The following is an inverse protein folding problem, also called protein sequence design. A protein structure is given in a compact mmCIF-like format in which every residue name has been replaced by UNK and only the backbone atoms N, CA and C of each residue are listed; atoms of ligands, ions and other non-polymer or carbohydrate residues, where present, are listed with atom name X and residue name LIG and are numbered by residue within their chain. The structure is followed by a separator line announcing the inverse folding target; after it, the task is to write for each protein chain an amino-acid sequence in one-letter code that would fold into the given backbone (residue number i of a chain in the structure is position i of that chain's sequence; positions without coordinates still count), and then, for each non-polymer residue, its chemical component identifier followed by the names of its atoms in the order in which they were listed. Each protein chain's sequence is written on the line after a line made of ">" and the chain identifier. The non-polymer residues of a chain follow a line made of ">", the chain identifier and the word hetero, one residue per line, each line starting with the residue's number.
data_IF_994888720013
#
_entry.id   IF_994888720013
#
_cell.length_a   1.000
_cell.length_b   1.000
_cell.length_c   1.000
_cell.angle_alpha   90.00
_cell.angle_beta   90.00
_cell.angle_gamma   90.00
#
_symmetry.space_group_name_H-M   'P 1'
#
loop_
_entity.id
_entity.type
_entity.pdbx_description
1 polymer ?
#
# COMPACT_ATOMS: atom_id res chain seq x y z
N UNK A 1 15.25 21.33 26.43
CA UNK A 1 13.81 20.76 25.17
C UNK A 1 13.80 20.87 23.63
N UNK A 2 14.69 21.49 22.98
CA UNK A 2 14.60 21.79 21.45
C UNK A 2 15.30 20.50 21.43
N UNK A 3 16.41 19.87 21.99
CA UNK A 3 17.14 18.90 21.73
C UNK A 3 16.33 17.38 21.22
N UNK A 4 15.63 17.16 22.42
CA UNK A 4 14.87 16.09 22.82
C UNK A 4 13.95 16.15 21.79
N UNK A 5 12.98 17.42 21.19
CA UNK A 5 11.92 17.33 20.62
C UNK A 5 12.78 16.80 19.00
N UNK A 6 13.81 17.32 18.79
CA UNK A 6 14.08 16.97 17.65
C UNK A 6 14.83 15.05 17.35
N UNK A 7 15.12 14.60 18.93
CA UNK A 7 15.83 13.94 18.87
C UNK A 7 14.18 12.59 18.71
N UNK A 8 12.87 12.93 19.28
CA UNK A 8 12.25 12.04 19.10
C UNK A 8 11.28 12.04 17.67
N UNK A 9 11.43 13.39 17.21
CA UNK A 9 11.56 13.78 15.64
C UNK A 9 12.29 12.48 14.35
N UNK A 10 12.96 12.98 14.57
CA UNK A 10 13.95 11.66 13.83
C UNK A 10 13.88 10.39 13.85
N UNK A 11 13.14 9.78 15.35
CA UNK A 11 13.05 8.74 15.59
C UNK A 11 11.71 8.19 15.08
N UNK A 12 10.69 8.97 14.95
CA UNK A 12 9.52 9.03 14.26
C UNK A 12 9.54 8.88 13.07
N UNK A 13 9.85 9.68 12.26
CA UNK A 13 10.68 9.74 10.78
C UNK A 13 10.87 8.33 10.45
N UNK A 14 12.10 7.81 10.92
CA UNK A 14 13.11 6.77 10.75
C UNK A 14 12.49 5.75 11.33
N UNK A 15 11.32 5.72 12.04
CA UNK A 15 10.13 4.23 12.11
C UNK A 15 9.30 4.10 11.23
N UNK A 16 9.06 5.60 10.48
CA UNK A 16 7.82 5.35 9.64
C UNK A 16 8.56 4.90 8.22
N UNK A 17 10.03 5.34 8.06
CA UNK A 17 10.40 4.66 6.59
C UNK A 17 10.88 3.11 6.73
N UNK A 18 11.32 2.82 7.92
CA UNK A 18 11.79 1.16 8.05
C UNK A 18 10.28 0.50 8.06
N UNK A 19 9.31 1.01 8.64
CA UNK A 19 8.08 0.44 8.46
C UNK A 19 7.74 0.25 7.30
N UNK A 20 7.75 0.95 6.15
CA UNK A 20 7.90 1.17 4.64
C UNK A 20 8.30 -0.50 4.12
N UNK A 21 9.43 0.19 4.20
CA UNK A 21 10.25 -1.86 3.41
C UNK A 21 9.69 -2.92 4.43
N UNK A 22 9.41 -2.68 5.46
CA UNK A 22 9.17 -3.92 6.42
C UNK A 22 7.70 -4.28 5.79
N UNK A 23 6.68 -3.60 5.20
CA UNK A 23 5.14 -3.86 4.87
C UNK A 23 5.43 -4.43 3.33
N UNK A 24 6.35 -3.57 3.32
CA UNK A 24 6.48 -3.71 1.49
C UNK A 24 7.23 -5.06 0.81
N UNK A 25 8.04 -5.63 1.90
CA UNK A 25 8.18 -6.80 2.01
C UNK A 25 7.66 -7.94 2.02
N UNK A 26 6.36 -8.08 2.28
CA UNK A 26 5.15 -8.67 2.59
C UNK A 26 4.37 -8.66 1.49
N UNK A 27 3.71 -7.30 1.54
CA UNK A 27 3.05 -6.81 0.13
C UNK A 27 3.57 -6.98 -1.62
N UNK A 28 4.76 -6.57 -1.81
CA UNK A 28 5.39 -6.50 -3.12
C UNK A 28 6.60 -7.71 -3.03
N UNK A 29 6.21 -8.66 -3.92
CA UNK A 29 7.47 -9.63 -3.53
C UNK A 29 8.72 -9.02 -4.68
N UNK A 30 8.11 -8.74 -5.90
CA UNK A 30 9.36 -7.50 -6.78
C UNK A 30 8.66 -6.37 -7.59
N UNK A 31 9.13 -5.34 -7.94
CA UNK A 31 9.14 -4.25 -8.45
C UNK A 31 9.42 -4.85 -10.00
N UNK A 32 8.61 -4.40 -11.03
CA UNK A 32 9.03 -4.16 -12.61
C UNK A 32 10.25 -3.08 -12.32
N UNK A 33 11.53 -3.16 -12.89
CA UNK A 33 12.58 -1.88 -13.68
C UNK A 33 11.60 -0.59 -14.22
N UNK A 34 11.79 0.13 -13.34
CA UNK A 34 11.61 1.78 -14.43
C UNK A 34 10.23 1.94 -14.12
N UNK A 35 9.69 1.21 -12.36
CA UNK A 35 8.83 1.64 -11.66
C UNK A 35 9.44 2.76 -10.92
N UNK A 36 8.52 4.01 -10.52
CA UNK A 36 8.72 5.11 -9.77
C UNK A 36 7.54 5.38 -8.83
N UNK A 37 9.01 5.29 -7.00
CA UNK A 37 7.81 4.88 -6.33
C UNK A 37 7.50 6.59 -5.66
N UNK A 38 6.26 6.57 -5.47
CA UNK A 38 5.84 7.64 -4.75
C UNK A 38 4.55 7.86 -3.53
N UNK A 39 5.88 8.04 -2.13
CA UNK A 39 5.65 7.41 -1.06
C UNK A 39 5.28 8.85 -0.31
N UNK A 40 4.07 8.67 0.62
CA UNK A 40 3.13 9.78 1.49
C UNK A 40 3.42 8.45 3.10
N UNK A 41 4.19 9.33 4.00
CA UNK A 41 4.52 9.26 5.32
C UNK A 41 3.49 9.65 6.17
N UNK A 42 3.02 9.49 6.77
CA UNK A 42 2.59 9.70 8.11
C UNK A 42 2.97 10.54 9.05
N UNK A 43 4.36 11.47 8.65
CA UNK A 43 4.76 12.05 9.41
C UNK A 43 5.24 13.27 8.22
N UNK A 44 6.02 13.81 8.51
CA UNK A 44 6.36 14.89 7.30
C UNK A 44 7.19 14.06 6.04
N UNK A 45 7.20 14.40 4.99
CA UNK A 45 7.39 13.80 3.68
C UNK A 45 8.68 13.51 3.37
N UNK A 46 9.38 12.86 2.75
CA UNK A 46 11.18 13.01 2.14
C UNK A 46 11.20 14.09 2.33
N UNK A 47 12.51 14.30 2.18
CA UNK A 47 13.56 15.45 1.62
C UNK A 47 14.27 15.34 0.41
N UNK A 48 14.49 14.36 0.29
CA UNK A 48 14.77 14.24 -0.86
C UNK A 48 14.74 13.03 -1.75
N UNK A 49 14.96 12.75 -2.84
CA UNK A 49 14.35 11.63 -3.53
C UNK A 49 14.67 9.75 -3.60
N UNK A 50 15.86 9.97 -3.16
CA UNK A 50 17.00 9.09 -2.72
C UNK A 50 16.74 8.66 -1.72
N UNK A 51 16.05 9.05 -0.59
CA UNK A 51 15.33 8.37 0.95
C UNK A 51 14.63 7.50 0.48
N UNK A 52 13.85 7.20 -0.86
CA UNK A 52 13.31 6.62 -1.16
C UNK A 52 13.64 5.02 -1.79
N UNK A 53 14.34 6.24 -3.34
CA UNK A 53 15.15 4.71 -4.37
C UNK A 53 16.57 4.45 -3.77
N UNK A 54 16.95 4.84 -2.87
CA UNK A 54 17.99 4.52 -2.67
C UNK A 54 17.94 2.82 -1.83
N UNK A 55 17.06 2.87 -0.89
CA UNK A 55 16.51 1.46 0.42
C UNK A 55 15.64 0.73 -0.74
N UNK A 56 14.83 1.04 -1.69
CA UNK A 56 14.04 0.59 -2.68
C UNK A 56 14.94 -0.47 -3.44
N UNK A 57 15.85 0.19 -4.07
CA UNK A 57 16.87 -0.61 -5.38
C UNK A 57 17.88 -1.67 -3.57
N UNK A 58 18.36 -1.19 -2.69
CA UNK A 58 18.99 -2.13 -1.54
C UNK A 58 18.53 -3.37 -1.37
N UNK A 59 17.05 -3.28 -1.78
CA UNK A 59 15.95 -4.60 -1.07
C UNK A 59 15.65 -5.41 -2.06
N UNK A 60 15.64 -4.75 -3.91
CA UNK A 60 14.71 -5.44 -4.51
C UNK A 60 15.44 -5.63 -5.43
N UNK A 61 16.71 -4.95 -6.13
CA UNK A 61 17.96 -4.97 -6.84
C UNK A 61 19.33 -5.34 -5.69
N UNK A 62 19.43 -5.54 -5.31
CA UNK A 62 20.82 -6.24 -4.45
C UNK A 62 22.00 -6.58 -5.53
N UNK A 63 23.17 -5.37 -5.24
CA UNK A 63 24.24 -6.12 -6.17
C UNK A 63 24.01 -4.59 -7.90
N UNK A 64 22.85 -4.56 -8.17
CA UNK A 64 22.88 -3.62 -9.66
C UNK A 64 23.28 -2.33 -9.29
N UNK A 65 24.32 -2.02 -10.04
CA UNK A 65 25.01 -1.09 -9.82
C UNK A 65 24.31 0.37 -10.42
N UNK A 66 22.94 0.09 -11.77
CA UNK A 66 21.97 1.41 -11.68
C UNK A 66 20.63 1.28 -11.29
N UNK A 67 19.98 2.73 -11.19
CA UNK A 67 18.78 2.53 -10.47
C UNK A 67 17.58 1.90 -11.20
N UNK A 68 17.30 0.74 -10.54
CA UNK A 68 16.47 0.22 -10.77
C UNK A 68 14.99 0.19 -11.43
N UNK A 69 15.06 0.54 -9.70
CA UNK A 69 13.41 1.74 -8.96
C UNK A 69 13.77 2.84 -8.85
N UNK A 70 12.74 3.74 -9.77
CA UNK A 70 12.50 4.62 -9.07
C UNK A 70 11.90 6.12 -8.44
N UNK A 71 11.95 7.07 -8.05
CA UNK A 71 11.22 7.74 -6.99
C UNK A 71 11.08 9.39 -7.28
N UNK A 72 10.32 9.55 -6.50
CA UNK A 72 10.32 11.16 -6.69
C UNK A 72 9.54 11.62 -5.38
N UNK A 73 9.72 12.92 -4.72
CA UNK A 73 9.05 13.15 -3.32
C UNK A 73 7.73 13.66 -4.16
N UNK A 74 6.63 12.97 -3.46
CA UNK A 74 5.02 13.53 -3.58
C UNK A 74 4.94 15.31 -3.08
N UNK A 75 4.44 15.91 -4.88
CA UNK A 75 4.65 17.12 -4.50
C UNK A 75 3.31 17.29 -5.73
N UNK A 76 2.49 18.84 -5.46
CA UNK A 76 1.81 18.88 -6.98
C UNK A 76 2.67 19.18 -7.92
N UNK A 77 3.94 19.58 -8.39
CA UNK A 77 4.19 19.48 -9.37
C UNK A 77 4.72 17.94 -9.72
N UNK A 78 5.10 17.19 -9.16
CA UNK A 78 5.23 15.80 -9.13
C UNK A 78 3.57 14.74 -9.73
N UNK A 79 3.02 15.18 -9.19
CA UNK A 79 1.29 15.02 -9.41
C UNK A 79 0.95 15.34 -10.99
N UNK A 80 1.65 16.67 -11.34
CA UNK A 80 0.96 16.75 -12.49
C UNK A 80 2.37 15.86 -13.18
N UNK A 81 3.25 15.83 -13.35
CA UNK A 81 4.44 14.77 -14.13
C UNK A 81 3.47 13.21 -13.91
N UNK A 82 2.91 12.89 -12.98
CA UNK A 82 2.20 11.56 -12.80
C UNK A 82 0.67 11.84 -14.36
N UNK A 83 -0.14 12.85 -13.96
CA UNK A 83 -1.38 12.95 -14.55
C UNK A 83 -0.98 13.15 -15.95
N UNK A 84 0.03 13.82 -16.50
CA UNK A 84 0.69 13.83 -17.52
C UNK A 84 1.18 12.92 -18.32
N UNK A 85 1.65 11.58 -17.36
CA UNK A 85 2.64 10.54 -18.32
C UNK A 85 3.77 10.82 -18.57
N UNK A 86 4.58 11.54 -18.55
CA UNK A 86 5.84 12.85 -18.18
C UNK A 86 7.08 11.93 -17.87
N UNK A 87 8.16 11.78 -18.29
CA UNK A 87 9.14 11.30 -17.61
C UNK A 87 10.17 12.33 -18.07
N UNK A 88 11.08 12.44 -16.82
CA UNK A 88 12.44 13.33 -16.51
C UNK A 88 13.79 12.41 -16.50
N UNK A 89 15.26 12.64 -16.78
CA UNK A 89 16.26 12.49 -16.01
C UNK A 89 16.17 13.01 -14.88
N UNK A 90 16.75 12.20 -13.80
CA UNK A 90 17.35 12.77 -12.49
C UNK A 90 19.22 12.47 -12.37
N UNK A 91 19.62 13.55 -12.34
CA UNK A 91 21.04 13.84 -12.07
C UNK A 91 21.43 13.78 -10.20
N UNK A 92 21.91 12.90 -9.83
CA UNK A 92 22.68 12.83 -8.56
C UNK A 92 23.87 13.21 -8.39
N UNK A 93 24.31 14.49 -8.12
CA UNK A 93 25.77 14.60 -7.88
C UNK A 93 26.52 14.78 -9.31
N UNK A 94 25.61 14.48 -10.24
CA UNK A 94 26.41 13.93 -11.43
C UNK A 94 27.32 12.41 -11.19
N UNK A 95 27.07 11.90 -10.50
CA UNK A 95 27.54 10.14 -10.44
C UNK A 95 26.20 9.12 -10.86
N UNK A 96 25.31 9.68 -10.69
CA UNK A 96 24.29 8.98 -10.49
C UNK A 96 23.00 9.56 -11.93
N UNK A 97 22.68 8.95 -13.14
CA UNK A 97 21.78 9.95 -13.88
C UNK A 97 20.60 8.04 -13.76
N UNK A 98 19.07 8.24 -13.82
CA UNK A 98 18.24 7.22 -14.14
C UNK A 98 17.11 8.54 -15.03
N UNK A 99 16.11 7.49 -15.76
CA UNK A 99 15.25 7.92 -16.37
C UNK A 99 14.33 7.74 -15.46
N UNK A 100 13.00 8.75 -14.87
CA UNK A 100 11.63 8.26 -14.65
C UNK A 100 10.66 8.60 -15.46
N UNK A 101 10.27 7.85 -15.72
CA UNK A 101 8.78 7.46 -16.46
C UNK A 101 7.59 7.35 -15.57
N UNK A 102 6.61 8.75 -15.07
CA UNK A 102 5.57 8.75 -14.46
C UNK A 102 4.18 7.91 -14.56
N UNK A 103 4.69 7.46 -15.79
CA UNK A 103 3.17 6.22 -16.64
C UNK A 103 3.65 5.04 -15.74
N UNK A 104 4.38 4.35 -15.17
CA UNK A 104 4.85 3.70 -14.28
C UNK A 104 4.97 3.79 -12.95
N UNK A 105 4.00 4.73 -12.60
CA UNK A 105 3.93 5.20 -11.39
C UNK A 105 3.18 4.24 -9.77
N UNK A 106 3.56 4.09 -8.80
CA UNK A 106 3.14 3.58 -7.66
C UNK A 106 2.76 4.20 -7.09
N UNK A 107 1.58 4.43 -6.14
CA UNK A 107 1.22 5.35 -4.80
C UNK A 107 1.22 4.78 -4.01
N UNK A 108 2.32 5.27 -2.56
CA UNK A 108 1.63 4.19 -1.55
C UNK A 108 1.57 5.56 -0.42
N UNK A 109 0.73 5.40 0.42
CA UNK A 109 -0.28 6.14 1.31
C UNK A 109 0.05 5.47 2.80
N UNK A 110 0.81 5.96 3.74
CA UNK A 110 0.21 5.38 5.31
C UNK A 110 -0.48 6.81 6.02
N UNK A 111 -1.55 7.40 6.16
CA UNK A 111 -2.13 8.44 6.37
C UNK A 111 -1.83 8.61 7.58
N UNK A 112 -1.79 7.87 8.72
CA UNK A 112 -1.51 7.96 10.27
C UNK A 112 -0.61 7.02 10.24
N UNK A 113 0.33 6.63 11.79
CA UNK A 113 1.17 6.07 12.47
C UNK A 113 0.33 4.44 12.67
N UNK A 114 -0.60 4.95 12.95
CA UNK A 114 -1.51 3.22 13.60
C UNK A 114 -2.40 3.03 12.38
N UNK A 115 -2.31 2.97 10.97
CA UNK A 115 -2.72 2.60 9.79
C UNK A 115 -1.59 1.94 9.31
N UNK A 116 -1.80 1.12 8.09
CA UNK A 116 -0.74 -0.03 7.50
C UNK A 116 -0.42 1.17 6.17
N UNK A 117 0.91 0.65 5.84
CA UNK A 117 1.10 1.04 4.63
C UNK A 117 0.13 0.63 3.04
N UNK A 118 -0.77 1.75 2.87
CA UNK A 118 -1.80 1.54 1.54
C UNK A 118 -0.74 1.51 0.11
N UNK A 119 -1.11 0.29 -0.72
CA UNK A 119 -0.04 0.66 -1.90
C UNK A 119 -1.59 0.75 -3.01
N UNK A 120 -1.73 1.47 -3.60
CA UNK A 120 -3.00 1.94 -3.89
C UNK A 120 -3.08 1.21 -5.38
N UNK A 121 -4.08 0.71 -5.80
CA UNK A 121 -4.68 -0.15 -6.77
C UNK A 121 -4.97 0.40 -7.79
N UNK A 122 -4.71 1.31 -9.10
CA UNK A 122 -5.65 2.49 -9.86
C UNK A 122 -6.18 2.16 -10.23
N UNK A 123 -7.37 0.68 -10.34
CA UNK A 123 -8.17 0.19 -11.49
C UNK A 123 -9.09 -0.56 -10.25
N UNK A 124 -8.26 -0.48 -8.76
CA UNK A 124 -9.32 -0.65 -7.95
C UNK A 124 -9.00 0.00 -6.28
N UNK A 125 -9.80 1.68 -6.59
CA UNK A 125 -9.19 2.54 -5.93
C UNK A 125 -9.81 2.40 -4.41
N UNK A 126 -9.26 1.56 -3.11
CA UNK A 126 -9.54 1.75 -2.27
C UNK A 126 -8.83 3.19 -0.82
N UNK A 127 -9.12 3.76 -0.20
CA UNK A 127 -8.65 4.68 0.05
C UNK A 127 -8.82 4.77 1.65
N UNK A 128 -7.56 4.95 2.11
CA UNK A 128 -7.94 5.02 3.89
C UNK A 128 -8.23 6.32 3.90
N UNK A 129 -8.92 6.40 5.24
CA UNK A 129 -9.73 7.53 5.58
C UNK A 129 -8.84 8.22 5.69
N UNK A 130 -7.90 8.96 6.34
CA UNK A 130 -7.20 10.15 6.54
C UNK A 130 -6.43 10.33 5.21
N UNK A 131 -6.45 9.63 4.33
CA UNK A 131 -5.74 10.01 2.94
C UNK A 131 -5.96 11.31 2.76
N UNK A 132 -4.30 12.02 2.34
CA UNK A 132 -4.21 13.40 1.77
C UNK A 132 -4.83 13.58 0.44
N UNK A 133 -5.28 14.71 0.27
CA UNK A 133 -5.76 14.76 -1.01
C UNK A 133 -5.14 14.93 -2.02
N UNK A 134 -4.18 15.12 -2.56
CA UNK A 134 -2.99 14.77 -3.29
C UNK A 134 -2.48 13.70 -4.01
N UNK A 135 -2.47 12.80 -2.60
CA UNK A 135 -2.49 11.64 -2.86
C UNK A 135 -4.11 10.25 -3.35
N UNK A 136 -5.38 11.12 -2.88
CA UNK A 136 -6.21 10.68 -3.52
C UNK A 136 -6.34 11.40 -4.48
N UNK A 137 -6.21 12.25 -5.39
CA UNK A 137 -6.24 12.90 -6.88
C UNK A 137 -5.17 11.83 -7.39
N UNK A 138 -4.43 11.06 -6.85
CA UNK A 138 -3.35 10.17 -7.79
C UNK A 138 -3.91 8.80 -8.00
N UNK A 139 -4.77 8.31 -6.67
CA UNK A 139 -4.73 7.07 -7.01
C UNK A 139 -5.32 6.24 -7.91
N UNK A 140 -6.16 6.46 -8.97
CA UNK A 140 -6.47 6.13 -10.06
C UNK A 140 -4.98 5.80 -11.19
N UNK A 141 -4.03 6.36 -10.75
CA UNK A 141 -2.96 6.47 -11.95
C UNK A 141 -1.96 5.32 -10.92
N UNK A 142 -2.40 5.04 -10.31
CA UNK A 142 -1.49 3.86 -9.53
C UNK A 142 -1.35 3.12 -10.44
N UNK A 143 0.41 2.28 -10.57
CA UNK A 143 0.23 0.92 -11.31
C UNK A 143 1.20 -0.28 -10.36
N UNK A 144 0.36 -0.61 -9.72
CA UNK A 144 0.39 -1.52 -8.62
C UNK A 144 0.54 -2.87 -9.36
N UNK A 145 0.29 -3.19 -11.19
CA UNK A 145 0.05 -4.17 -11.85
C UNK A 145 1.60 -4.68 -12.37
N UNK A 146 2.81 -3.36 -11.91
CA UNK A 146 4.01 -3.54 -12.11
C UNK A 146 4.78 -4.36 -10.90
N UNK A 147 4.20 -5.08 -9.99
CA UNK A 147 4.07 -5.74 -8.96
C UNK A 147 3.93 -7.01 -9.49
N UNK A 148 5.47 -7.45 -9.69
CA UNK A 148 5.34 -9.51 -9.77
C UNK A 148 5.47 -10.03 -8.96
N UNK A 149 3.78 -10.29 -8.94
CA UNK A 149 3.26 -10.80 -7.60
C UNK A 149 3.47 -12.59 -7.78
N UNK A 150 4.47 -13.37 -8.20
CA UNK A 150 4.43 -14.49 -8.22
C UNK A 150 6.30 -14.71 -7.99
N UNK A 151 7.43 -13.30 -8.15
CA UNK A 151 8.42 -13.77 -7.66
C UNK A 151 8.34 -13.72 -5.97
N UNK A 152 9.66 -14.27 -5.78
CA UNK A 152 10.03 -14.61 -4.57
C UNK A 152 10.39 -13.24 -3.30
N UNK A 153 9.75 -13.85 -2.41
CA UNK A 153 9.53 -12.18 -1.10
C UNK A 153 11.45 -12.26 -0.84
N UNK A 154 11.82 -10.32 -1.42
CA UNK A 154 12.89 -9.94 -0.60
C UNK A 154 12.52 -10.03 0.89
N UNK A 155 14.19 -10.10 1.49
CA UNK A 155 14.04 -9.58 3.31
C UNK A 155 14.71 -8.13 3.00
N UNK A 156 14.27 -7.10 3.41
CA UNK A 156 14.72 -6.09 4.04
C UNK A 156 16.62 -6.48 4.93
N UNK A 157 17.82 -5.87 4.39
CA UNK A 157 18.45 -5.54 5.35
C UNK A 157 18.28 -5.99 7.04
N UNK A 158 18.46 -6.64 7.76
CA UNK A 158 18.32 -6.85 9.24
C UNK A 158 19.40 -5.46 9.49
N UNK A 159 20.25 -5.51 9.30
CA UNK A 159 21.53 -4.43 10.22
C UNK A 159 20.70 -2.79 9.89
N UNK A 160 20.02 -2.87 8.95
CA UNK A 160 19.23 -1.26 8.45
C UNK A 160 17.95 -1.33 8.87
N UNK A 161 17.18 -2.73 8.77
CA UNK A 161 15.88 -1.93 8.73
C UNK A 161 15.35 -2.78 9.73
N UNK A 162 16.24 -3.24 11.23
CA UNK A 162 15.73 -4.13 12.29
C UNK A 162 15.50 -5.55 12.05
N UNK A 163 14.98 -6.26 12.82
CA UNK A 163 14.61 -7.74 12.53
C UNK A 163 12.94 -7.29 11.87
N UNK A 164 12.39 -8.06 10.89
CA UNK A 164 10.85 -8.37 10.63
C UNK A 164 10.12 -8.90 11.55
N UNK A 165 9.01 -7.75 12.38
CA UNK A 165 8.43 -8.65 13.31
C UNK A 165 7.03 -9.29 12.55
N UNK A 166 6.62 -10.39 12.70
CA UNK A 166 5.77 -11.04 12.46
C UNK A 166 4.39 -11.27 13.46
N UNK A 167 3.30 -11.34 12.46
CA UNK A 167 1.99 -11.31 14.05
C UNK A 167 1.35 -10.00 13.94
N UNK A 168 1.47 -9.01 13.47
CA UNK A 168 0.96 -7.77 13.74
C UNK A 168 -0.18 -7.71 12.37
N UNK A 169 -1.09 -6.53 13.05
CA UNK A 169 -2.20 -6.60 11.79
C UNK A 169 -1.66 -5.96 10.57
N UNK A 170 -0.60 -5.23 10.16
CA UNK A 170 0.15 -5.24 9.64
C UNK A 170 0.77 -6.04 8.87
N UNK A 171 1.14 -6.85 8.89
CA UNK A 171 1.72 -8.07 8.68
C UNK A 171 0.73 -9.20 7.75
N UNK A 172 -0.24 -9.02 8.35
CA UNK A 172 -1.80 -9.71 7.96
C UNK A 172 -2.16 -8.89 6.82
N UNK A 173 -2.71 -7.92 6.66
CA UNK A 173 -2.78 -7.05 6.00
C UNK A 173 -2.14 -6.83 5.27
N UNK A 174 -0.85 -6.97 5.05
CA UNK A 174 0.03 -6.90 3.53
C UNK A 174 0.37 -8.40 2.66
N UNK A 175 -0.12 -9.37 3.39
CA UNK A 175 -0.05 -10.43 2.74
C UNK A 175 -1.42 -11.26 2.08
N UNK A 176 -2.54 -10.84 2.95
CA UNK A 176 -4.16 -10.33 2.47
C UNK A 176 -4.36 -9.94 1.17
N UNK A 177 -3.63 -8.42 1.53
CA UNK A 177 -3.60 -7.56 0.02
C UNK A 177 -2.77 -7.84 -1.22
N UNK A 178 -1.65 -8.46 -1.03
CA UNK A 178 -0.99 -9.96 -2.32
C UNK A 178 -1.75 -10.83 -2.71
N UNK A 179 -2.24 -11.71 -1.62
CA UNK A 179 -3.27 -12.61 -1.82
C UNK A 179 -4.28 -12.71 -2.72
N UNK A 180 -4.95 -11.22 -2.28
CA UNK A 180 -6.08 -10.82 -3.38
C UNK A 180 -5.64 -10.46 -4.85
N UNK A 181 -4.25 -9.93 -5.01
CA UNK A 181 -3.85 -9.58 -5.50
C UNK A 181 -3.80 -10.31 -6.96
N UNK A 182 -3.38 -11.00 -6.03
CA UNK A 182 -2.93 -13.25 -6.76
C UNK A 182 -4.51 -13.67 -6.96
N UNK A 183 -5.56 -12.89 -6.64
CA UNK A 183 -7.04 -14.00 -6.65
C UNK A 183 -6.90 -14.96 -6.01
N UNK A 184 -5.80 -15.54 -4.96
CA UNK A 184 -5.70 -16.60 -3.91
C UNK A 184 -6.73 -16.27 -2.61
N UNK A 185 -8.00 -16.25 -3.12
CA UNK A 185 -9.17 -16.07 -2.07
C UNK A 185 -9.26 -16.93 -0.70
N UNK A 186 -8.80 -17.93 -1.08
CA UNK A 186 -8.52 -18.79 0.01
C UNK A 186 -7.13 -18.20 0.93
N UNK A 187 -6.45 -18.29 0.83
CA UNK A 187 -5.38 -17.42 1.05
C UNK A 187 -5.60 -16.18 2.05
N UNK A 188 -5.98 -15.49 1.25
CA UNK A 188 -6.64 -14.00 2.10
C UNK A 188 -7.43 -14.34 2.82
N UNK A 189 -8.96 -15.52 3.07
CA UNK A 189 -9.64 -15.54 3.90
C UNK A 189 -8.75 -16.71 5.28
N UNK A 190 -7.94 -17.30 4.95
CA UNK A 190 -6.65 -17.89 6.01
C UNK A 190 -5.95 -17.05 6.44
N UNK A 191 -5.79 -15.93 6.46
CA UNK A 191 -5.11 -14.81 6.59
C UNK A 191 -5.96 -13.84 7.59
N UNK A 192 -7.18 -14.10 6.82
CA UNK A 192 -8.28 -12.99 7.90
C UNK A 192 -8.19 -14.30 9.58
N UNK A 193 -8.90 -15.31 8.86
CA UNK A 193 -8.95 -16.08 10.50
C UNK A 193 -8.01 -16.43 11.12
N UNK A 194 -6.59 -16.14 11.02
CA UNK A 194 -5.47 -15.85 11.56
C UNK A 194 -5.89 -14.70 12.33
N UNK A 195 -5.38 -13.53 11.80
CA UNK A 195 -5.49 -12.33 12.78
C UNK A 195 -6.54 -12.25 13.80
N UNK A 196 -7.84 -12.71 13.19
CA UNK A 196 -8.74 -12.32 13.92
C UNK A 196 -8.94 -13.47 15.16
N UNK A 197 -8.47 -14.60 15.15
CA UNK A 197 -7.72 -15.32 16.15
C UNK A 197 -7.04 -14.93 17.39
N UNK A 198 -5.92 -14.14 16.95
CA UNK A 198 -5.21 -13.25 17.48
C UNK A 198 -5.41 -12.38 17.91
N UNK A 199 -6.75 -11.50 18.04
CA UNK A 199 -7.23 -10.51 18.44
C UNK A 199 -6.42 -9.36 18.01
N UNK A 200 -6.67 -9.23 16.50
CA UNK A 200 -5.66 -8.40 15.69
C UNK A 200 -6.38 -7.52 14.84
N UNK A 201 -6.63 -6.57 14.74
CA UNK A 201 -7.35 -5.51 14.36
C UNK A 201 -7.21 -4.11 13.75
N UNK A 202 -7.16 -3.79 12.48
CA UNK A 202 -7.02 -2.10 12.12
C UNK A 202 -7.70 -1.49 12.86
N UNK A 203 -6.80 0.11 12.95
CA UNK A 203 -7.60 1.58 13.02
C UNK A 203 -8.22 1.81 11.83
N UNK A 204 -7.79 1.30 10.76
CA UNK A 204 -8.27 1.74 9.34
C UNK A 204 -9.39 1.07 9.16
N UNK A 205 -10.38 0.71 8.95
CA UNK A 205 -11.52 0.04 8.44
C UNK A 205 -11.50 -0.43 7.09
N UNK A 206 -10.63 0.68 6.21
CA UNK A 206 -10.41 -0.40 4.94
C UNK A 206 -8.98 -1.29 4.54
N UNK A 207 -8.80 -1.34 5.57
CA UNK A 207 -7.69 -2.81 5.81
C UNK A 207 -8.79 -4.08 5.87
N UNK A 208 -9.79 -4.35 6.34
CA UNK A 208 -10.47 -4.90 6.38
C UNK A 208 -10.91 -6.00 4.91
N UNK A 209 -10.35 -4.92 3.84
CA UNK A 209 -11.35 -5.26 2.11
C UNK A 209 -10.85 -6.47 1.87
N UNK A 210 -9.53 -6.87 2.01
CA UNK A 210 -8.68 -7.66 1.37
C UNK A 210 -9.48 -9.23 1.93
N UNK A 211 -9.72 -8.99 3.23
CA UNK A 211 -10.28 -10.48 3.98
C UNK A 211 -11.71 -10.77 4.18
N UNK A 212 -12.79 -9.50 4.29
CA UNK A 212 -13.79 -9.43 3.36
C UNK A 212 -14.13 -10.29 1.99
N UNK A 213 -12.66 -9.51 0.70
CA UNK A 213 -12.77 -10.41 -0.41
C UNK A 213 -13.05 -11.91 -0.34
N UNK A 214 -11.72 -12.22 0.48
CA UNK A 214 -11.46 -12.91 0.90
C UNK A 214 -13.05 -13.85 1.30
N UNK A 215 -13.37 -14.00 2.73
CA UNK A 215 -14.50 -14.88 2.79
C UNK A 215 -15.87 -14.88 1.98
N UNK A 216 -15.86 -13.50 0.97
CA UNK A 216 -17.39 -13.88 0.38
C UNK A 216 -16.61 -14.92 -1.33
N UNK A 217 -15.75 -14.44 -1.59
CA UNK A 217 -15.57 -15.53 -3.01
C UNK A 217 -14.57 -16.91 -2.09
N UNK A 218 -15.04 -17.16 -0.85
CA UNK A 218 -14.71 -18.88 -0.63
C UNK A 218 -16.20 -19.27 0.22
N UNK A 219 -17.38 -18.57 0.27
CA UNK A 219 -18.72 -18.43 0.77
C UNK A 219 -18.67 -18.49 2.02
N UNK A 220 -17.86 -17.95 2.38
CA UNK A 220 -18.21 -17.59 4.22
C UNK A 220 -18.57 -16.37 4.14
N UNK A 221 -20.03 -16.13 3.58
CA UNK A 221 -20.93 -14.81 3.66
C UNK A 221 -21.23 -14.62 5.47
N UNK A 222 -21.38 -15.11 5.95
CA UNK A 222 -21.73 -14.80 7.57
C UNK A 222 -20.36 -14.13 8.45
N UNK A 223 -19.05 -14.32 7.89
CA UNK A 223 -17.77 -13.52 8.00
C UNK A 223 -17.87 -12.92 6.80
N UNK A 224 -18.06 -12.50 6.13
CA UNK A 224 -18.16 -11.20 5.34
C UNK A 224 -18.98 -10.16 5.57
N UNK A 225 -20.22 -10.62 5.92
CA UNK A 225 -21.26 -9.76 6.74
C UNK A 225 -20.95 -8.86 7.78
N UNK A 226 -19.92 -9.91 8.62
CA UNK A 226 -20.07 -9.35 10.07
C UNK A 226 -18.38 -8.31 10.12
N UNK A 227 -17.73 -8.54 8.66
CA UNK A 227 -16.86 -7.61 8.99
C UNK A 227 -17.08 -6.49 7.94
N UNK A 228 -18.17 -6.25 7.39
CA UNK A 228 -18.66 -5.35 6.56
C UNK A 228 -19.62 -4.64 7.54
N UNK A 229 -19.95 -5.27 8.51
CA UNK A 229 -20.53 -4.24 9.61
C UNK A 229 -19.55 -3.59 10.11
N UNK A 230 -18.66 -3.94 10.40
CA UNK A 230 -17.15 -3.33 11.53
C UNK A 230 -17.14 -2.06 10.41
N UNK A 231 -17.11 -1.99 8.90
CA UNK A 231 -16.64 -1.46 8.02
C UNK A 231 -17.28 -0.48 8.17
N UNK A 232 -18.67 -0.67 8.13
CA UNK A 232 -20.42 0.57 8.29
C UNK A 232 -20.22 1.26 9.47
N UNK A 233 -19.71 0.67 10.45
CA UNK A 233 -19.59 1.32 11.60
C UNK A 233 -18.93 3.01 11.85
N UNK A 234 -18.30 3.15 10.45
CA UNK A 234 -17.45 4.55 10.03
C UNK A 234 -18.27 4.84 8.65
N UNK A 235 -19.32 5.65 8.83
CA UNK A 235 -19.88 6.00 7.53
C UNK A 235 -18.90 6.86 6.14
N UNK A 236 -18.41 7.55 6.57
CA UNK A 236 -17.11 8.23 5.77
C UNK A 236 -16.48 6.96 4.92
N UNK A 237 -15.60 6.03 5.65
CA UNK A 237 -15.21 4.91 4.80
C UNK A 237 -15.76 4.10 3.85
N UNK A 238 -17.16 3.77 4.78
CA UNK A 238 -17.60 3.20 3.62
C UNK A 238 -18.36 3.82 2.54
N UNK A 239 -18.69 5.48 2.79
CA UNK A 239 -19.06 6.16 1.82
C UNK A 239 -18.06 5.90 0.67
N UNK A 240 -16.60 6.50 1.02
CA UNK A 240 -15.69 6.39 -0.28
C UNK A 240 -15.40 4.99 -0.58
N UNK A 241 -15.46 3.79 -0.05
CA UNK A 241 -15.36 2.72 -0.54
C UNK A 241 -16.44 2.17 -1.44
N UNK A 242 -17.83 2.53 -1.38
CA UNK A 242 -18.72 2.56 -1.76
C UNK A 242 -18.83 3.42 -3.67
N UNK A 243 -18.29 4.49 -3.46
CA UNK A 243 -17.90 5.62 -4.52
C UNK A 243 -17.21 4.98 -5.52
N UNK A 244 -16.13 3.49 -5.40
CA UNK A 244 -15.08 3.95 -5.85
C UNK A 244 -14.79 2.13 -6.09
N UNK A 245 -16.38 1.10 -6.10
CA UNK A 245 -15.93 -0.37 -5.52
C UNK A 245 -16.14 -0.48 -7.13
N UNK A 246 -14.56 -1.68 -7.62
CA UNK A 246 -14.67 -1.88 -8.75
C UNK A 246 -15.88 -2.78 -9.61
N UNK A 247 -16.96 -2.03 -9.76
CA UNK A 247 -18.24 -2.84 -11.04
C UNK A 247 -17.34 -3.52 -11.87
N UNK A 248 -16.50 -3.10 -13.05
CA UNK A 248 -16.14 -4.26 -13.69
C UNK A 248 -14.81 -5.29 -13.68
N UNK A 249 -14.25 -5.49 -12.85
CA UNK A 249 -13.46 -6.34 -12.07
C UNK A 249 -13.60 -7.71 -11.36
N UNK A 250 -14.83 -7.54 -10.79
CA UNK A 250 -14.90 -9.19 -10.04
C UNK A 250 -14.97 -10.72 -10.95
N UNK A 251 -14.56 -11.29 -10.34
CA UNK A 251 -14.60 -12.53 -11.04
C UNK A 251 -15.41 -12.99 -10.64
N UNK A 252 -16.39 -12.69 -10.29
CA UNK A 252 -17.37 -13.27 -9.76
C UNK A 252 -18.68 -12.40 -9.73
N UNK A 253 -20.11 -11.64 -10.84
CA UNK A 253 -20.67 -10.66 -10.89
C UNK A 253 -21.69 -10.75 -9.64
N UNK A 254 -21.62 -12.57 -8.94
CA UNK A 254 -23.16 -12.66 -8.46
C UNK A 254 -22.12 -12.44 -6.66
N UNK A 255 -21.08 -12.79 -6.88
CA UNK A 255 -20.30 -12.37 -5.47
C UNK A 255 -20.25 -10.98 -4.89
N UNK A 256 -19.82 -10.34 -6.34
CA UNK A 256 -19.74 -8.78 -6.51
C UNK A 256 -21.34 -8.05 -5.76
N UNK A 257 -22.15 -8.63 -6.20
CA UNK A 257 -23.77 -7.92 -6.25
C UNK A 257 -23.52 -8.19 -4.49
N UNK A 258 -23.05 -9.54 -4.27
CA UNK A 258 -23.19 -9.41 -2.36
C UNK A 258 -22.60 -8.82 -1.90
N UNK A 259 -21.03 -8.59 -2.46
CA UNK A 259 -20.44 -7.00 -1.67
C UNK A 259 -20.80 -6.00 -1.55
N UNK A 260 -21.59 -5.38 -3.07
CA UNK A 260 -22.46 -4.59 -2.61
C UNK A 260 -23.88 -4.32 -1.77
N UNK A 261 -24.40 -5.38 -1.65
CA UNK A 261 -25.82 -5.15 -0.55
C UNK A 261 -25.06 -5.03 0.75
N UNK A 262 -23.74 -5.67 1.01
CA UNK A 262 -23.94 -5.82 2.30
C UNK A 262 -23.08 -4.79 2.70
N UNK A 263 -22.41 -4.33 1.93
CA UNK A 263 -21.37 -2.72 2.39
C UNK A 263 -22.20 -1.82 1.63
N UNK A 264 -22.72 -1.24 0.96
CA UNK A 264 -23.21 -0.49 0.25
C UNK A 264 -24.89 0.03 0.61
N UNK A 265 -25.70 -0.93 0.64
CA UNK A 265 -27.26 -0.78 1.29
C UNK A 265 -27.10 -0.24 2.70
N UNK A 266 -27.97 0.59 3.00
CA UNK A 266 -28.94 0.66 4.01
C UNK A 266 -29.72 -0.14 4.84
N UNK A 267 -29.60 -1.22 5.31
CA UNK A 267 -30.46 -1.73 6.61
C UNK A 267 -31.82 0.15 7.02
#
# INVERSE_FOLDING_TARGET
>A
MTHTLNAMHWRDYWEAQKQLWIQLSWRAPQFEPGTVLLVDLPVEGYFEDYEIWGPANLVYYPGESEVMIGAEILTESTADLVRFGSGNWRYMRSIIAYKRDYRNSIIISMPTAASCYHVLEGDRVELPRDVRSLVRSLASFSRSDLIDVNADLHVPPEVIFAPVEKGTWCFYYQKASLARQRQDWSEAAQLGDEALSLGLFPQDRSEYMPFLEGYLYTNQDEKAENLAQLIKDKSEIRQMLCEHLPVSKSPDAERFQHLEGILCEFE
#
